data_IF_342166146566
#
_entry.id   IF_342166146566
#
_cell.length_a   1.000
_cell.length_b   1.000
_cell.length_c   1.000
_cell.angle_alpha   90.00
_cell.angle_beta   90.00
_cell.angle_gamma   90.00
#
_symmetry.space_group_name_H-M   'P 1'
#
loop_
_entity.id
_entity.type
_entity.pdbx_description
1 polymer ?
#
# COMPACT_ATOMS: atom_id res chain seq x y z
N UNK A 1 15.76 56.31 96.39
CA UNK A 1 15.74 55.43 95.46
C UNK A 1 16.02 55.83 93.52
N UNK A 2 15.66 56.94 93.17
CA UNK A 2 15.73 57.16 91.98
C UNK A 2 17.40 57.32 91.65
N UNK A 3 17.85 58.09 92.77
CA UNK A 3 19.84 58.31 92.31
C UNK A 3 20.58 56.90 92.33
N UNK A 4 19.82 55.73 93.31
CA UNK A 4 20.45 54.69 92.87
C UNK A 4 19.86 53.96 91.73
N UNK A 5 19.29 54.17 91.49
CA UNK A 5 18.57 53.46 89.97
C UNK A 5 19.47 54.19 88.78
N UNK A 6 19.89 55.59 88.90
CA UNK A 6 20.28 56.53 88.11
C UNK A 6 21.90 56.18 87.96
N UNK A 7 22.36 55.86 89.33
CA UNK A 7 23.94 55.03 89.28
C UNK A 7 24.17 53.43 88.61
N UNK A 8 23.03 52.77 89.01
CA UNK A 8 23.21 51.23 88.38
C UNK A 8 23.04 51.62 87.15
N UNK A 9 22.52 52.15 86.09
CA UNK A 9 21.98 52.39 84.87
C UNK A 9 23.61 52.91 84.58
N UNK A 10 23.86 53.96 84.98
CA UNK A 10 25.32 54.75 84.25
C UNK A 10 26.43 53.78 84.52
N UNK A 11 26.01 52.62 85.32
CA UNK A 11 27.44 51.51 85.24
C UNK A 11 27.26 50.54 84.36
N UNK A 12 25.89 50.35 84.37
CA UNK A 12 25.91 49.48 83.28
C UNK A 12 25.90 50.14 81.74
N UNK A 13 25.83 51.35 81.34
CA UNK A 13 26.13 52.07 80.15
C UNK A 13 27.33 51.97 80.21
N UNK A 14 28.35 52.21 81.02
CA UNK A 14 29.87 52.42 81.18
C UNK A 14 30.41 51.03 81.20
N UNK A 15 30.14 50.16 81.80
CA UNK A 15 30.46 48.53 81.32
C UNK A 15 30.42 48.05 80.11
N UNK A 16 29.19 48.47 79.48
CA UNK A 16 28.92 48.06 77.93
C UNK A 16 29.47 48.50 76.60
N UNK A 17 30.05 49.88 77.21
CA UNK A 17 30.69 50.42 76.21
C UNK A 17 32.20 50.51 76.49
N UNK A 18 32.92 49.98 77.56
CA UNK A 18 33.88 49.27 78.09
C UNK A 18 34.12 48.11 77.17
N UNK A 19 33.21 46.98 77.14
CA UNK A 19 33.34 45.54 76.34
C UNK A 19 33.36 45.77 74.66
N UNK A 20 32.53 47.03 74.40
CA UNK A 20 32.16 47.65 73.11
C UNK A 20 33.99 48.08 72.25
N UNK A 21 33.90 48.87 73.53
CA UNK A 21 36.16 49.43 73.23
C UNK A 21 36.80 48.32 73.23
N UNK A 22 36.77 47.40 73.49
CA UNK A 22 37.71 46.36 74.21
C UNK A 22 37.35 45.05 72.93
N UNK A 23 36.46 44.91 72.59
CA UNK A 23 35.93 44.58 71.63
C UNK A 23 36.80 45.08 70.10
N UNK A 24 36.42 46.39 70.12
CA UNK A 24 36.67 46.90 68.89
C UNK A 24 38.08 46.93 68.86
N UNK A 25 39.07 47.38 70.19
CA UNK A 25 40.24 47.18 69.80
C UNK A 25 40.82 46.36 70.19
N UNK A 26 40.12 44.51 70.36
CA UNK A 26 40.71 43.75 69.80
C UNK A 26 40.41 42.82 68.06
N UNK A 27 39.57 43.38 67.83
CA UNK A 27 39.36 43.71 66.52
C UNK A 27 40.43 44.09 65.77
N UNK A 28 40.83 45.32 65.74
CA UNK A 28 41.92 46.11 65.16
C UNK A 28 42.90 46.17 65.35
N UNK A 29 43.52 44.90 66.47
CA UNK A 29 44.72 44.17 66.55
C UNK A 29 44.58 42.94 65.74
N UNK A 30 43.18 41.79 65.94
CA UNK A 30 43.45 40.92 65.22
C UNK A 30 43.43 41.60 63.87
N UNK A 31 43.04 41.90 63.12
CA UNK A 31 43.27 42.99 61.77
C UNK A 31 44.31 43.44 61.53
N UNK A 32 45.11 43.83 62.24
CA UNK A 32 46.52 44.35 62.35
C UNK A 32 47.37 42.88 62.19
N UNK A 33 47.57 41.86 63.43
CA UNK A 33 48.18 40.75 62.92
C UNK A 33 47.78 39.93 61.45
N UNK A 34 46.46 40.03 61.23
CA UNK A 34 45.77 39.28 60.18
C UNK A 34 46.36 39.70 59.17
N UNK A 35 46.56 41.29 58.90
CA UNK A 35 47.32 41.71 57.87
C UNK A 35 48.53 41.44 57.73
N UNK A 36 49.38 41.49 58.77
CA UNK A 36 50.57 41.11 58.67
C UNK A 36 51.15 39.83 58.18
N UNK A 37 50.17 38.88 58.94
CA UNK A 37 50.31 36.95 58.61
C UNK A 37 50.02 36.88 56.99
N UNK A 38 49.15 38.16 56.80
CA UNK A 38 48.46 37.91 55.02
C UNK A 38 49.65 38.51 54.11
N UNK A 39 50.58 39.43 54.89
CA UNK A 39 51.59 39.87 53.49
C UNK A 39 52.65 38.54 53.93
N UNK A 40 53.52 38.29 52.74
CA UNK A 40 54.45 37.52 52.77
C UNK A 40 55.24 38.12 52.71
N UNK A 41 56.16 37.89 54.13
CA UNK A 41 57.53 38.55 54.87
C UNK A 41 58.83 37.89 53.49
N UNK A 42 58.24 37.36 52.89
CA UNK A 42 59.20 36.68 51.27
C UNK A 42 58.56 37.22 50.35
N UNK A 43 58.96 37.66 49.62
CA UNK A 43 58.24 38.12 47.87
C UNK A 43 58.17 36.90 47.21
N UNK A 44 57.20 37.17 46.02
CA UNK A 44 57.80 36.02 44.93
C UNK A 44 58.96 35.47 44.19
N UNK A 45 59.73 36.03 44.51
CA UNK A 45 61.38 36.10 43.87
C UNK A 45 61.86 35.33 45.26
N UNK A 46 61.52 35.06 46.12
CA UNK A 46 62.09 34.19 47.30
C UNK A 46 61.05 32.95 47.25
N UNK A 47 59.68 32.85 46.67
CA UNK A 47 58.96 32.01 46.44
C UNK A 47 59.53 30.91 45.30
N UNK A 48 60.03 31.93 43.91
CA UNK A 48 60.70 31.31 42.97
C UNK A 48 62.06 30.31 43.12
N UNK A 49 62.37 31.43 44.16
CA UNK A 49 63.87 30.79 44.56
C UNK A 49 63.69 29.23 44.96
N UNK A 50 62.76 28.73 45.89
CA UNK A 50 62.13 27.48 46.72
C UNK A 50 61.81 26.64 45.66
N UNK A 51 60.62 26.92 44.49
CA UNK A 51 60.13 26.47 43.63
C UNK A 51 61.34 25.76 42.73
N UNK A 52 62.58 26.25 42.79
CA UNK A 52 63.76 25.60 41.97
C UNK A 52 65.15 24.55 42.57
N UNK A 53 64.42 24.20 43.48
CA UNK A 53 65.11 23.41 44.65
C UNK A 53 64.35 22.21 43.82
N UNK A 54 65.32 21.22 43.92
CA UNK A 54 64.96 19.50 43.85
C UNK A 54 64.60 18.66 44.54
N UNK A 55 65.21 18.93 45.71
CA UNK A 55 65.15 18.35 47.05
C UNK A 55 64.42 18.77 47.92
N UNK A 56 63.96 18.67 49.02
CA UNK A 56 63.05 19.10 50.06
C UNK A 56 63.46 19.90 50.85
N UNK A 57 63.62 21.07 52.07
CA UNK A 57 64.21 21.70 53.03
C UNK A 57 64.61 21.06 53.72
N UNK A 58 64.21 19.81 54.18
CA UNK A 58 64.82 18.50 54.69
C UNK A 58 66.16 17.90 54.39
N UNK A 59 66.81 18.06 53.08
CA UNK A 59 67.68 17.45 52.55
C UNK A 59 68.30 18.18 51.96
N UNK A 60 68.49 19.99 52.29
CA UNK A 60 69.63 20.33 51.17
C UNK A 60 70.75 19.47 51.28
N UNK A 61 71.11 18.90 49.94
CA UNK A 61 72.74 18.84 49.72
C UNK A 61 73.83 20.10 49.56
N UNK A 62 75.27 19.99 50.08
CA UNK A 62 75.84 21.34 50.24
C UNK A 62 75.73 22.06 48.68
N UNK A 63 75.50 21.41 47.58
CA UNK A 63 75.72 22.80 46.63
C UNK A 63 73.87 22.84 46.32
N UNK A 64 73.28 22.53 46.94
CA UNK A 64 71.56 22.67 46.87
C UNK A 64 71.57 23.87 48.06
N UNK A 65 72.25 23.91 48.74
CA UNK A 65 72.31 24.89 50.07
C UNK A 65 73.11 25.92 49.49
N UNK A 66 74.10 25.85 49.00
CA UNK A 66 74.84 27.08 47.84
C UNK A 66 74.24 27.86 46.77
N UNK A 67 73.37 26.84 46.31
CA UNK A 67 72.90 27.61 45.52
C UNK A 67 71.48 28.30 45.66
N UNK A 68 70.95 27.69 46.71
CA UNK A 68 69.49 28.59 47.28
C UNK A 68 70.21 29.49 47.73
N UNK A 69 71.10 29.98 48.66
CA UNK A 69 71.62 31.02 49.23
C UNK A 69 71.83 32.39 48.13
N UNK A 70 72.49 31.62 46.59
CA UNK A 70 73.03 32.70 45.73
C UNK A 70 71.44 32.82 45.28
N UNK A 71 70.52 32.07 45.26
CA UNK A 71 69.22 32.67 44.38
C UNK A 71 68.37 33.77 45.35
N UNK A 72 68.77 33.49 46.88
CA UNK A 72 68.54 34.11 48.11
C UNK A 72 68.61 35.57 48.34
N UNK A 73 69.92 35.75 47.79
CA UNK A 73 70.80 36.66 48.14
C UNK A 73 70.32 37.95 46.51
N UNK A 74 69.96 37.46 45.24
CA UNK A 74 70.09 37.96 44.49
C UNK A 74 68.20 38.69 44.84
N UNK A 75 67.24 37.74 45.40
CA UNK A 75 66.22 38.42 46.14
C UNK A 75 66.39 39.30 46.84
N UNK A 76 67.33 39.39 47.54
CA UNK A 76 67.87 40.59 49.08
C UNK A 76 68.35 41.51 48.16
N UNK A 77 69.22 41.38 47.28
CA UNK A 77 69.69 42.24 46.39
C UNK A 77 68.67 43.02 45.62
N UNK A 78 68.06 42.63 45.03
CA UNK A 78 66.78 43.07 43.92
C UNK A 78 66.14 43.77 44.40
N UNK A 79 65.75 43.19 45.90
CA UNK A 79 64.67 44.48 46.87
C UNK A 79 65.62 45.53 47.17
N UNK A 80 67.11 45.45 47.83
CA UNK A 80 67.68 46.74 48.42
C UNK A 80 67.87 47.58 47.13
N UNK A 81 67.71 47.41 45.94
CA UNK A 81 68.37 48.00 44.73
C UNK A 81 69.83 48.37 44.77
N UNK A 82 70.41 47.12 45.02
CA UNK A 82 71.78 46.77 44.56
C UNK A 82 71.92 45.63 43.22
N UNK A 83 73.19 45.90 42.52
CA UNK A 83 73.36 44.78 41.57
C UNK A 83 73.26 43.31 42.06
N UNK A 84 73.19 42.31 41.21
CA UNK A 84 72.52 41.14 41.66
C UNK A 84 73.81 40.39 40.67
N UNK A 85 74.19 39.16 40.73
CA UNK A 85 74.96 38.03 40.33
C UNK A 85 74.36 36.75 39.99
N UNK A 86 74.39 36.84 38.80
CA UNK A 86 73.91 35.34 38.10
C UNK A 86 74.91 34.29 38.63
N UNK A 87 75.67 34.71 39.84
CA UNK A 87 76.43 33.26 40.14
C UNK A 87 76.07 31.53 40.04
N UNK A 88 74.92 32.13 40.34
CA UNK A 88 73.94 30.04 40.56
C UNK A 88 73.68 29.97 39.09
N UNK A 89 73.70 30.66 38.23
CA UNK A 89 73.77 29.87 36.82
C UNK A 89 74.43 29.20 36.49
N UNK A 90 76.04 29.57 36.93
CA UNK A 90 77.15 28.66 36.58
C UNK A 90 77.28 27.06 36.48
N UNK A 91 77.70 26.36 36.00
CA UNK A 91 77.09 24.84 35.93
C UNK A 91 78.48 24.09 37.13
N UNK A 92 79.54 24.91 36.79
CA UNK A 92 80.93 24.43 37.28
C UNK A 92 80.70 24.90 38.87
N UNK A 93 81.36 24.14 39.70
CA UNK A 93 81.64 24.98 40.83
C UNK A 93 82.78 25.94 41.02
N UNK A 94 83.96 25.46 40.02
CA UNK A 94 85.02 26.29 39.85
C UNK A 94 84.83 27.45 39.51
N UNK A 95 83.68 27.63 38.67
CA UNK A 95 82.91 28.86 37.84
C UNK A 95 81.92 29.69 38.91
N UNK A 96 81.31 28.79 39.66
CA UNK A 96 80.65 29.05 40.71
C UNK A 96 81.65 30.31 41.45
N UNK A 97 82.39 29.53 42.01
CA UNK A 97 83.67 30.34 43.09
C UNK A 97 84.42 31.41 42.57
N UNK A 98 84.30 31.23 41.14
CA UNK A 98 85.66 32.46 40.27
C UNK A 98 84.37 33.57 40.18
N UNK A 99 83.19 33.30 39.86
CA UNK A 99 82.20 34.39 40.25
C UNK A 99 81.67 35.07 41.67
N UNK A 100 81.53 34.82 42.48
CA UNK A 100 81.99 34.89 43.73
C UNK A 100 82.76 35.50 44.28
N UNK A 101 84.00 35.51 43.53
CA UNK A 101 85.15 36.37 44.16
C UNK A 101 85.06 37.54 43.35
N UNK A 102 84.20 38.04 42.21
CA UNK A 102 83.54 39.56 41.75
C UNK A 102 82.78 39.93 42.51
N UNK A 103 82.49 39.30 43.69
CA UNK A 103 81.28 40.16 44.39
C UNK A 103 82.11 41.30 44.72
N UNK A 104 81.05 42.41 45.08
CA UNK A 104 81.60 43.42 46.24
C UNK A 104 81.56 42.80 47.64
N UNK A 105 82.27 43.29 48.48
CA UNK A 105 82.52 43.26 49.74
C UNK A 105 81.09 42.92 50.79
N UNK A 106 80.21 43.81 50.61
CA UNK A 106 79.07 44.22 50.87
C UNK A 106 77.87 42.64 50.53
N UNK A 107 78.36 42.14 49.08
CA UNK A 107 77.57 41.09 48.61
C UNK A 107 77.57 39.92 48.84
N UNK A 108 79.33 39.89 49.25
CA UNK A 108 79.92 38.90 49.82
C UNK A 108 79.70 38.28 51.31
N UNK A 109 79.81 39.69 52.04
CA UNK A 109 79.32 39.71 53.55
C UNK A 109 78.09 39.07 53.50
N UNK A 110 76.89 39.71 52.85
CA UNK A 110 75.70 39.35 53.05
C UNK A 110 75.27 37.69 52.42
N UNK A 111 76.21 37.09 51.87
CA UNK A 111 75.84 35.65 50.91
C UNK A 111 76.62 35.23 52.03
N UNK A 112 77.77 35.20 52.81
CA UNK A 112 78.22 34.04 54.31
C UNK A 112 77.35 34.25 55.21
N UNK A 113 76.05 35.39 55.55
CA UNK A 113 74.93 35.60 56.38
C UNK A 113 74.05 34.85 55.84
N UNK A 114 73.52 34.63 54.91
CA UNK A 114 72.41 33.86 54.02
C UNK A 114 72.60 32.61 54.36
N UNK A 115 74.14 32.36 53.87
CA UNK A 115 74.88 30.87 53.74
C UNK A 115 74.45 30.12 54.66
N UNK A 116 74.48 30.66 56.23
CA UNK A 116 74.22 29.85 57.55
C UNK A 116 73.41 30.12 58.10
N UNK A 117 72.61 30.73 57.31
CA UNK A 117 71.16 30.72 57.89
C UNK A 117 69.93 29.95 56.71
N UNK A 118 70.30 29.45 55.34
CA UNK A 118 70.00 29.42 54.30
C UNK A 118 68.61 28.20 54.82
N UNK A 119 69.26 26.70 55.42
CA UNK A 119 68.01 25.97 55.86
C UNK A 119 66.99 26.19 56.71
N UNK A 120 67.03 27.02 57.38
CA UNK A 120 66.33 27.52 58.39
C UNK A 120 65.25 28.97 57.33
N UNK A 121 65.92 29.57 56.80
CA UNK A 121 64.97 30.52 55.86
C UNK A 121 64.12 29.47 54.72
N UNK A 122 64.87 27.97 54.27
CA UNK A 122 63.96 27.33 53.63
C UNK A 122 63.15 26.80 54.41
N UNK A 123 63.19 26.49 54.95
CA UNK A 123 61.90 25.58 56.08
C UNK A 123 60.73 26.74 56.33
N UNK A 124 60.87 27.91 56.92
CA UNK A 124 60.44 28.75 57.19
C UNK A 124 59.33 29.40 55.81
N UNK A 125 59.90 29.67 54.71
CA UNK A 125 59.14 29.66 53.42
C UNK A 125 58.43 28.78 52.57
N UNK A 126 58.67 27.46 53.10
CA UNK A 126 58.19 26.27 52.99
C UNK A 126 56.47 26.20 53.77
N UNK A 127 57.28 26.72 55.18
CA UNK A 127 55.89 26.68 55.78
C UNK A 127 54.94 27.17 55.84
N UNK A 128 55.04 28.89 55.41
CA UNK A 128 54.30 29.80 55.27
C UNK A 128 53.43 29.46 53.75
N UNK A 129 54.06 29.03 52.73
CA UNK A 129 53.80 28.29 51.70
C UNK A 129 52.76 27.03 51.90
N UNK A 130 53.02 26.24 52.58
CA UNK A 130 51.76 25.22 53.20
C UNK A 130 50.57 25.63 53.69
N UNK A 131 51.13 26.56 54.56
CA UNK A 131 50.09 26.86 55.54
C UNK A 131 49.14 28.01 54.90
N UNK A 132 49.19 28.44 53.96
CA UNK A 132 48.65 29.66 52.99
C UNK A 132 47.63 28.27 52.02
N UNK A 133 48.35 27.33 51.48
CA UNK A 133 47.68 26.19 50.65
C UNK A 133 46.63 25.50 51.29
N UNK A 134 47.00 25.07 52.72
CA UNK A 134 45.99 24.44 54.03
C UNK A 134 44.66 25.33 54.17
N UNK A 135 45.13 26.62 54.08
CA UNK A 135 43.76 27.64 53.86
C UNK A 135 42.51 27.70 52.89
N UNK A 136 43.46 27.44 51.74
CA UNK A 136 42.94 27.60 50.66
C UNK A 136 41.72 26.05 50.23
N UNK A 137 42.50 24.81 51.07
CA UNK A 137 42.04 23.61 50.81
C UNK A 137 40.68 23.38 51.93
N UNK A 138 41.36 24.09 52.71
CA UNK A 138 39.96 23.74 54.57
C UNK A 138 38.77 25.08 53.57
N UNK A 139 39.08 25.94 53.13
CA UNK A 139 37.92 27.14 52.63
C UNK A 139 36.79 26.32 51.48
N UNK A 140 37.88 25.73 50.61
CA UNK A 140 37.05 25.00 49.36
C UNK A 140 36.11 23.68 49.94
N UNK A 141 36.91 23.07 51.22
CA UNK A 141 36.01 21.76 51.87
C UNK A 141 34.86 22.06 52.47
N UNK A 142 35.10 23.42 53.23
CA UNK A 142 33.91 23.73 54.06
C UNK A 142 32.64 24.09 52.88
N UNK A 143 32.77 24.80 51.70
CA UNK A 143 32.03 25.32 50.86
C UNK A 143 31.50 23.87 49.95
N UNK A 144 32.44 22.96 49.70
CA UNK A 144 31.64 21.92 48.53
C UNK A 144 30.96 20.97 50.00
N UNK A 145 31.35 20.82 50.95
CA UNK A 145 30.48 20.01 52.30
C UNK A 145 29.14 20.88 52.36
N UNK A 146 29.05 22.47 52.19
CA UNK A 146 27.91 22.76 52.46
C UNK A 146 26.55 22.73 51.36
N UNK A 147 27.88 22.54 49.89
CA UNK A 147 26.70 22.22 48.76
C UNK A 147 26.76 21.17 48.80
N UNK A 148 26.93 20.07 49.44
CA UNK A 148 26.73 18.41 49.28
C UNK A 148 25.79 18.26 50.16
N UNK A 149 26.11 18.76 51.54
CA UNK A 149 24.35 18.83 52.43
C UNK A 149 23.25 18.83 52.07
N UNK A 150 23.55 20.81 51.40
CA UNK A 150 22.24 20.75 50.51
C UNK A 150 21.73 19.71 49.61
N UNK A 151 22.55 19.02 48.98
CA UNK A 151 22.45 18.31 47.39
C UNK A 151 21.45 17.28 48.55
N UNK A 152 22.14 16.23 49.13
CA UNK A 152 21.84 15.54 50.18
C UNK A 152 20.33 15.52 50.32
N UNK A 153 20.16 16.94 51.27
CA UNK A 153 18.60 16.79 51.47
C UNK A 153 17.80 16.84 50.15
N UNK A 154 17.89 17.72 49.22
CA UNK A 154 17.61 17.48 48.04
C UNK A 154 17.28 16.32 47.93
N UNK A 155 17.61 15.44 47.54
CA UNK A 155 18.18 14.10 47.43
C UNK A 155 17.34 12.77 48.36
N UNK A 156 16.84 13.08 49.27
CA UNK A 156 16.11 12.45 50.16
C UNK A 156 14.88 13.09 50.05
N UNK A 157 14.09 14.27 50.16
CA UNK A 157 12.70 15.12 49.96
C UNK A 157 12.48 13.86 48.46
N UNK A 158 13.53 14.06 46.94
CA UNK A 158 13.26 13.68 45.90
C UNK A 158 12.92 12.19 46.04
N UNK A 159 13.83 10.95 46.64
CA UNK A 159 13.23 9.87 47.60
C UNK A 159 12.41 9.62 47.70
N UNK A 160 11.99 10.13 48.83
CA UNK A 160 10.71 10.75 49.63
C UNK A 160 9.53 10.46 48.82
N UNK A 161 9.15 11.19 47.77
CA UNK A 161 8.58 11.54 46.66
C UNK A 161 8.08 10.33 46.06
N UNK A 162 9.34 9.78 45.31
CA UNK A 162 9.27 8.66 44.74
C UNK A 162 8.94 7.42 45.14
N UNK A 163 9.04 7.22 46.60
CA UNK A 163 8.97 6.28 47.66
C UNK A 163 7.10 6.16 47.51
N UNK A 164 6.80 7.23 47.73
CA UNK A 164 4.92 7.56 48.06
C UNK A 164 4.65 6.83 46.25
N UNK A 165 5.03 7.62 45.40
CA UNK A 165 4.96 7.16 44.03
C UNK A 165 4.53 5.77 43.84
N UNK A 166 5.72 4.95 43.96
CA UNK A 166 5.42 3.91 43.93
C UNK A 166 4.63 2.91 44.89
N UNK A 167 4.58 3.56 46.33
CA UNK A 167 3.65 2.87 47.09
C UNK A 167 2.02 2.70 46.17
N UNK A 168 1.56 4.22 45.27
CA UNK A 168 0.64 4.12 45.15
C UNK A 168 0.37 3.61 43.43
N UNK A 169 1.57 2.99 42.80
CA UNK A 169 1.16 2.59 42.09
C UNK A 169 1.26 1.40 41.88
N UNK A 170 1.75 0.55 43.23
CA UNK A 170 1.28 -0.85 43.82
C UNK A 170 0.22 -1.17 44.33
N UNK A 171 -0.32 0.07 44.77
CA UNK A 171 -2.28 -0.34 44.99
C UNK A 171 -2.68 -0.18 44.06
N UNK A 172 -2.71 0.83 43.04
CA UNK A 172 -3.06 0.45 41.90
C UNK A 172 -2.75 -0.90 40.86
N UNK A 173 -1.57 -1.72 40.68
CA UNK A 173 -1.69 -2.57 40.35
C UNK A 173 -1.71 -3.83 40.97
N UNK A 174 -2.18 -3.67 42.28
CA UNK A 174 -2.91 -4.49 42.84
C UNK A 174 -4.40 -4.69 42.77
N UNK A 175 -5.33 -3.34 42.77
CA UNK A 175 -6.39 -3.33 42.52
C UNK A 175 -6.72 -3.89 40.91
N UNK A 176 -5.98 -3.61 40.05
CA UNK A 176 -5.63 -3.98 38.32
C UNK A 176 -5.68 -5.91 38.77
N UNK A 177 -5.06 -6.14 39.25
CA UNK A 177 -4.74 -8.05 39.37
C UNK A 177 -6.30 -8.29 40.24
N UNK A 178 -6.70 -7.87 41.03
CA UNK A 178 -7.89 -8.32 41.55
C UNK A 178 -8.86 -7.96 40.50
N UNK A 179 -9.44 -7.03 40.34
CA UNK A 179 -10.01 -7.03 38.90
C UNK A 179 -9.97 -7.98 37.80
N UNK A 180 -8.82 -7.92 37.09
CA UNK A 180 -8.24 -8.96 36.03
C UNK A 180 -8.72 -10.48 36.89
N UNK A 181 -8.43 -10.85 38.11
CA UNK A 181 -8.97 -11.87 39.15
C UNK A 181 -10.68 -12.26 38.66
N UNK A 182 -11.06 -11.20 38.94
CA UNK A 182 -12.75 -11.09 38.65
C UNK A 182 -13.10 -11.27 37.35
N UNK A 183 -12.13 -10.50 36.63
CA UNK A 183 -12.83 -10.46 34.77
C UNK A 183 -12.13 -11.99 34.52
N UNK A 184 -11.41 -12.92 34.81
CA UNK A 184 -11.33 -14.27 34.73
C UNK A 184 -12.17 -14.85 35.37
N UNK A 185 -12.69 -15.18 36.00
CA UNK A 185 -13.72 -15.50 36.93
C UNK A 185 -15.14 -15.51 35.79
N UNK A 186 -15.67 -14.32 35.61
CA UNK A 186 -16.55 -13.61 34.88
C UNK A 186 -16.81 -14.20 33.58
N UNK A 187 -15.19 -14.68 32.70
CA UNK A 187 -14.96 -14.71 31.38
C UNK A 187 -15.33 -17.01 31.27
N UNK A 188 -14.80 -17.65 32.70
CA UNK A 188 -15.31 -18.49 32.87
C UNK A 188 -16.34 -18.91 33.29
N UNK A 189 -17.57 -18.04 34.26
CA UNK A 189 -18.49 -18.42 33.84
C UNK A 189 -19.65 -17.73 32.31
N UNK A 190 -19.07 -17.06 31.85
CA UNK A 190 -19.49 -16.50 30.46
C UNK A 190 -18.93 -17.49 29.40
N UNK A 191 -17.73 -18.78 29.44
CA UNK A 191 -18.29 -19.89 28.68
C UNK A 191 -18.84 -20.64 29.02
N UNK A 192 -19.20 -20.81 30.12
CA UNK A 192 -20.28 -22.04 30.34
C UNK A 192 -21.75 -21.40 29.58
N UNK A 193 -22.10 -20.19 29.99
CA UNK A 193 -22.98 -19.17 29.24
C UNK A 193 -22.95 -19.09 27.89
N UNK A 194 -22.21 -19.13 27.26
CA UNK A 194 -21.86 -18.58 25.71
C UNK A 194 -21.97 -20.25 25.25
N UNK A 195 -21.08 -21.81 26.06
CA UNK A 195 -21.74 -23.30 25.57
C UNK A 195 -23.23 -23.64 25.76
N UNK A 196 -23.62 -23.17 26.30
CA UNK A 196 -25.43 -22.98 26.61
C UNK A 196 -26.04 -22.62 25.84
N UNK A 197 -25.90 -21.11 25.61
CA UNK A 197 -26.41 -20.22 24.16
C UNK A 197 -25.94 -20.44 22.92
N UNK A 198 -24.71 -21.65 22.40
CA UNK A 198 -24.59 -22.14 21.84
C UNK A 198 -24.71 -23.29 21.41
N UNK A 199 -25.30 -24.14 22.16
CA UNK A 199 -26.06 -25.13 22.16
C UNK A 199 -27.44 -24.67 22.07
N UNK A 200 -27.84 -24.02 22.65
CA UNK A 200 -29.45 -23.96 21.90
C UNK A 200 -29.21 -22.77 20.67
N UNK A 201 -28.42 -22.41 20.38
CA UNK A 201 -28.25 -21.98 18.92
C UNK A 201 -28.21 -23.12 18.02
N UNK A 202 -27.55 -24.03 18.22
CA UNK A 202 -27.76 -25.33 17.42
C UNK A 202 -29.04 -25.96 17.62
N UNK A 203 -29.67 -25.93 19.01
CA UNK A 203 -31.06 -26.74 18.31
C UNK A 203 -32.25 -25.74 18.42
N UNK A 204 -31.44 -24.26 17.88
CA UNK A 204 -32.73 -23.18 16.82
C UNK A 204 -32.33 -23.29 16.12
N UNK A 205 -30.52 -23.38 15.36
CA UNK A 205 -30.62 -23.47 14.05
C UNK A 205 -30.69 -24.51 13.17
N UNK A 206 -31.03 -25.71 13.97
CA UNK A 206 -31.87 -27.03 12.96
C UNK A 206 -33.12 -26.73 12.83
N UNK A 207 -33.87 -26.14 13.63
CA UNK A 207 -35.46 -25.56 13.24
C UNK A 207 -35.30 -24.46 12.23
N UNK A 208 -34.36 -23.39 12.23
CA UNK A 208 -34.19 -22.57 11.27
C UNK A 208 -33.80 -22.83 9.75
N UNK A 209 -32.68 -24.20 9.51
CA UNK A 209 -32.35 -24.63 8.37
C UNK A 209 -33.76 -25.09 7.70
N UNK A 210 -34.71 -25.88 8.07
CA UNK A 210 -35.57 -26.20 7.32
C UNK A 210 -36.51 -25.19 6.23
N UNK A 211 -36.55 -23.94 7.28
CA UNK A 211 -37.07 -22.61 6.55
C UNK A 211 -36.35 -22.41 5.40
N UNK A 212 -35.21 -22.24 5.76
CA UNK A 212 -33.99 -21.66 4.38
C UNK A 212 -33.70 -22.84 3.15
N UNK A 213 -33.68 -23.91 3.87
CA UNK A 213 -33.34 -25.17 2.68
C UNK A 213 -34.74 -25.19 1.73
N UNK A 214 -35.80 -24.81 2.04
CA UNK A 214 -36.98 -24.72 1.26
C UNK A 214 -37.19 -23.38 0.84
N UNK A 215 -36.82 -22.46 1.23
CA UNK A 215 -36.42 -21.37 -0.04
C UNK A 215 -35.26 -21.33 -1.00
N UNK A 216 -34.14 -22.02 -0.12
CA UNK A 216 -33.39 -22.05 -1.46
C UNK A 216 -33.81 -23.33 -2.58
N UNK A 217 -34.52 -24.55 -2.21
CA UNK A 217 -35.10 -25.58 -2.92
C UNK A 217 -36.02 -24.83 -3.80
N UNK A 218 -36.89 -23.55 -3.25
CA UNK A 218 -37.70 -22.80 -4.31
C UNK A 218 -37.02 -22.22 -5.37
N UNK A 219 -35.66 -21.17 -4.69
CA UNK A 219 -34.95 -20.71 -6.01
C UNK A 219 -34.26 -21.16 -6.73
N UNK A 220 -33.88 -22.81 -6.32
CA UNK A 220 -33.17 -23.95 -7.43
C UNK A 220 -34.43 -24.07 -8.04
N UNK A 221 -35.24 -24.77 -7.83
CA UNK A 221 -36.62 -25.18 -8.63
C UNK A 221 -36.58 -23.91 -9.51
N UNK A 222 -36.83 -23.01 -9.40
CA UNK A 222 -37.01 -22.28 -10.30
C UNK A 222 -36.03 -21.70 -11.07
N UNK A 223 -34.75 -21.68 -10.88
CA UNK A 223 -33.67 -21.27 -11.77
C UNK A 223 -33.48 -22.60 -12.72
N UNK A 224 -33.96 -23.75 -12.51
CA UNK A 224 -34.30 -25.00 -13.23
C UNK A 224 -35.38 -24.98 -14.32
N UNK A 225 -36.31 -24.57 -14.25
CA UNK A 225 -37.39 -24.23 -14.77
C UNK A 225 -37.52 -23.02 -15.42
N UNK A 226 -36.98 -21.88 -15.32
CA UNK A 226 -36.13 -20.62 -16.23
C UNK A 226 -35.58 -21.15 -17.23
N UNK A 227 -34.31 -21.85 -17.01
CA UNK A 227 -33.28 -22.39 -17.77
C UNK A 227 -33.97 -23.54 -18.66
N UNK A 228 -34.54 -24.54 -18.35
CA UNK A 228 -35.80 -25.53 -19.26
C UNK A 228 -37.05 -24.85 -20.30
N UNK A 229 -37.56 -23.61 -19.52
CA UNK A 229 -38.44 -22.79 -20.63
C UNK A 229 -37.88 -22.58 -21.32
N UNK A 230 -36.92 -21.53 -20.99
CA UNK A 230 -36.18 -20.46 -22.26
C UNK A 230 -35.35 -21.75 -23.38
N UNK A 231 -35.08 -22.41 -22.62
CA UNK A 231 -34.39 -23.78 -23.83
C UNK A 231 -35.27 -24.04 -25.30
N UNK A 232 -36.61 -24.18 -24.90
CA UNK A 232 -37.48 -24.28 -26.25
C UNK A 232 -38.14 -23.40 -26.63
N UNK A 233 -38.06 -21.94 -26.01
CA UNK A 233 -38.50 -21.06 -27.08
C UNK A 233 -37.14 -20.15 -28.06
N UNK A 234 -35.84 -20.77 -27.65
CA UNK A 234 -34.64 -20.91 -28.62
C UNK A 234 -34.58 -21.65 -29.77
N UNK A 235 -34.97 -22.87 -29.32
CA UNK A 235 -34.97 -23.50 -30.54
C UNK A 235 -36.17 -23.39 -31.89
N UNK A 236 -37.44 -22.86 -30.55
CA UNK A 236 -38.63 -22.42 -32.17
C UNK A 236 -37.68 -21.50 -32.77
N UNK A 237 -37.16 -20.36 -32.16
CA UNK A 237 -36.95 -19.16 -32.97
C UNK A 237 -35.91 -19.42 -33.95
N UNK A 238 -34.75 -20.16 -33.73
CA UNK A 238 -33.70 -20.68 -34.28
C UNK A 238 -34.82 -21.23 -35.99
N UNK A 239 -35.36 -22.62 -35.90
CA UNK A 239 -36.14 -23.46 -36.73
C UNK A 239 -36.67 -22.11 -37.62
N UNK A 240 -37.31 -20.97 -36.79
CA UNK A 240 -38.30 -20.64 -37.72
C UNK A 240 -37.64 -19.25 -38.59
N UNK A 241 -36.85 -18.92 -37.85
CA UNK A 241 -35.74 -18.18 -39.01
C UNK A 241 -34.83 -18.73 -40.17
N UNK A 242 -34.48 -19.95 -39.71
CA UNK A 242 -34.19 -20.93 -40.73
C UNK A 242 -34.75 -21.40 -42.03
N UNK A 243 -36.19 -21.71 -41.26
CA UNK A 243 -37.30 -21.58 -42.45
C UNK A 243 -37.38 -20.37 -43.70
N UNK A 244 -36.97 -19.17 -43.10
CA UNK A 244 -37.56 -17.86 -43.65
C UNK A 244 -35.87 -18.00 -44.60
N UNK A 245 -35.02 -17.99 -43.70
CA UNK A 245 -33.59 -18.08 -45.42
C UNK A 245 -33.81 -18.90 -46.29
N UNK A 246 -34.06 -20.55 -45.40
CA UNK A 246 -34.29 -21.53 -46.35
C UNK A 246 -35.31 -20.63 -47.72
N UNK A 247 -36.17 -21.03 -47.25
CA UNK A 247 -37.17 -20.01 -47.97
C UNK A 247 -37.07 -18.99 -49.06
N UNK A 248 -36.20 -17.80 -48.74
CA UNK A 248 -35.33 -16.77 -49.32
C UNK A 248 -34.59 -17.45 -50.44
N UNK A 249 -33.60 -17.91 -49.92
CA UNK A 249 -32.30 -18.96 -50.87
C UNK A 249 -32.95 -19.75 -51.85
N UNK A 250 -34.42 -20.56 -51.33
CA UNK A 250 -34.74 -21.17 -52.54
C UNK A 250 -35.85 -20.88 -54.06
N UNK A 251 -36.08 -19.46 -53.51
CA UNK A 251 -36.65 -18.59 -54.04
C UNK A 251 -36.30 -17.75 -55.34
N UNK A 252 -34.85 -18.37 -55.88
CA UNK A 252 -34.29 -18.08 -56.68
C UNK A 252 -34.58 -18.81 -57.93
N UNK A 253 -34.77 -18.64 -59.36
CA UNK A 253 -35.07 -19.97 -60.30
C UNK A 253 -34.07 -20.47 -60.53
N UNK A 254 -32.53 -20.47 -59.87
CA UNK A 254 -31.38 -21.61 -59.67
C UNK A 254 -31.52 -22.40 -58.89
N UNK A 255 -32.28 -22.53 -57.24
CA UNK A 255 -32.52 -23.08 -56.59
C UNK A 255 -33.73 -23.75 -56.10
N UNK A 256 -34.89 -23.23 -57.49
CA UNK A 256 -35.93 -23.72 -57.07
C UNK A 256 -36.03 -25.45 -56.92
N UNK A 257 -35.61 -26.50 -57.09
CA UNK A 257 -35.33 -27.72 -57.15
C UNK A 257 -34.90 -28.16 -55.39
N UNK A 258 -34.09 -27.65 -55.11
CA UNK A 258 -33.32 -27.75 -53.43
C UNK A 258 -34.49 -27.48 -52.62
N UNK A 259 -35.48 -26.59 -52.82
CA UNK A 259 -36.76 -26.57 -51.86
C UNK A 259 -37.09 -27.68 -50.92
N UNK A 260 -37.26 -28.52 -51.81
CA UNK A 260 -37.92 -29.97 -50.99
C UNK A 260 -37.28 -30.06 -50.49
N UNK A 261 -36.07 -30.78 -50.56
CA UNK A 261 -35.04 -31.38 -49.80
C UNK A 261 -34.45 -30.66 -48.71
N UNK A 262 -34.50 -29.52 -48.83
CA UNK A 262 -34.11 -28.39 -47.59
C UNK A 262 -35.28 -28.92 -46.61
N UNK A 263 -36.36 -28.40 -46.74
CA UNK A 263 -37.38 -28.67 -45.74
C UNK A 263 -37.85 -30.25 -44.97
N UNK A 264 -37.04 -30.73 -45.77
CA UNK A 264 -37.11 -32.28 -45.38
C UNK A 264 -35.79 -32.57 -44.23
N UNK A 265 -34.78 -31.76 -44.30
CA UNK A 265 -33.47 -31.91 -43.93
C UNK A 265 -33.76 -31.45 -42.45
N UNK A 266 -34.95 -29.93 -42.86
CA UNK A 266 -35.04 -28.95 -41.68
C UNK A 266 -35.70 -30.09 -40.71
N UNK A 267 -37.00 -30.74 -41.18
CA UNK A 267 -37.93 -31.39 -40.22
C UNK A 267 -37.53 -32.31 -39.62
N UNK A 268 -35.99 -33.06 -40.41
CA UNK A 268 -35.75 -34.36 -39.61
C UNK A 268 -34.38 -33.87 -38.49
N UNK A 269 -34.08 -32.93 -38.74
CA UNK A 269 -33.54 -32.59 -37.65
C UNK A 269 -34.31 -31.68 -36.22
N UNK A 270 -35.62 -30.77 -36.97
CA UNK A 270 -36.38 -31.39 -35.55
C UNK A 270 -36.69 -32.47 -34.59
N UNK A 271 -36.76 -33.70 -35.48
CA UNK A 271 -37.19 -34.84 -34.61
C UNK A 271 -35.87 -35.57 -34.30
N UNK A 272 -34.66 -35.55 -34.88
CA UNK A 272 -33.53 -35.54 -34.30
C UNK A 272 -33.12 -35.14 -32.75
N UNK A 273 -33.19 -33.67 -33.12
CA UNK A 273 -33.13 -32.19 -31.46
C UNK A 273 -34.09 -32.96 -30.67
N UNK A 274 -35.28 -33.22 -30.92
CA UNK A 274 -36.13 -33.43 -29.83
C UNK A 274 -36.01 -35.30 -29.13
N UNK A 275 -35.60 -36.18 -30.19
CA UNK A 275 -35.27 -37.86 -29.67
C UNK A 275 -34.09 -37.61 -28.55
N UNK A 276 -32.97 -36.53 -29.92
CA UNK A 276 -31.51 -36.71 -28.31
C UNK A 276 -31.79 -35.81 -26.98
N UNK A 277 -32.96 -34.60 -26.99
CA UNK A 277 -33.22 -34.30 -25.59
C UNK A 277 -34.17 -35.12 -25.02
N UNK A 278 -34.79 -36.30 -25.27
CA UNK A 278 -35.81 -37.32 -24.64
C UNK A 278 -34.73 -38.39 -23.75
N UNK A 279 -34.02 -38.49 -25.28
CA UNK A 279 -33.28 -39.86 -24.57
C UNK A 279 -31.86 -38.94 -23.73
N UNK A 280 -31.51 -37.83 -23.52
CA UNK A 280 -30.42 -37.54 -22.74
C UNK A 280 -31.25 -37.20 -21.55
N UNK A 281 -32.75 -37.09 -21.46
CA UNK A 281 -33.27 -37.07 -20.32
C UNK A 281 -33.60 -38.41 -19.28
N UNK A 282 -34.24 -39.37 -20.28
CA UNK A 282 -34.49 -40.62 -20.07
C UNK A 282 -33.15 -41.25 -19.32
N UNK A 283 -31.91 -41.11 -20.07
CA UNK A 283 -30.53 -41.82 -19.18
C UNK A 283 -29.94 -41.01 -17.85
N UNK A 284 -30.36 -39.99 -17.78
CA UNK A 284 -29.84 -38.97 -16.27
C UNK A 284 -30.64 -39.01 -15.46
N UNK A 285 -31.56 -39.73 -15.04
CA UNK A 285 -32.14 -39.62 -13.97
C UNK A 285 -31.99 -40.11 -12.86
N UNK A 286 -30.32 -40.55 -13.03
CA UNK A 286 -29.68 -41.29 -11.63
C UNK A 286 -28.08 -40.81 -10.79
N UNK A 287 -27.40 -39.27 -11.94
CA UNK A 287 -26.32 -38.81 -11.43
C UNK A 287 -26.72 -37.42 -11.76
N UNK A 288 -25.78 -36.46 -11.09
CA UNK A 288 -25.22 -35.20 -10.59
C UNK A 288 -25.71 -33.94 -11.55
N UNK A 289 -27.03 -33.61 -11.83
CA UNK A 289 -27.95 -32.79 -12.61
C UNK A 289 -27.28 -31.53 -13.22
N UNK A 290 -26.03 -31.15 -12.63
CA UNK A 290 -24.98 -30.05 -12.86
C UNK A 290 -24.57 -29.44 -14.35
N UNK A 291 -23.93 -30.41 -14.09
CA UNK A 291 -22.96 -31.05 -15.45
C UNK A 291 -23.49 -31.66 -16.55
N UNK A 292 -24.98 -32.50 -16.71
CA UNK A 292 -25.61 -32.92 -17.63
C UNK A 292 -26.07 -32.02 -18.17
N UNK A 293 -26.58 -30.79 -18.07
CA UNK A 293 -27.41 -29.85 -18.71
C UNK A 293 -26.30 -28.93 -19.34
N UNK A 294 -24.88 -28.80 -18.76
CA UNK A 294 -24.03 -28.15 -19.76
C UNK A 294 -23.66 -29.11 -20.97
N UNK A 295 -23.83 -29.77 -20.87
CA UNK A 295 -23.11 -31.27 -21.79
C UNK A 295 -24.52 -31.35 -23.20
N UNK A 296 -25.81 -31.28 -22.52
CA UNK A 296 -27.13 -31.44 -23.54
C UNK A 296 -26.98 -30.33 -24.63
N UNK A 297 -26.41 -28.84 -23.92
CA UNK A 297 -26.46 -27.89 -24.62
C UNK A 297 -25.69 -28.16 -25.68
N UNK A 298 -24.19 -28.08 -25.10
CA UNK A 298 -23.18 -28.65 -26.28
C UNK A 298 -23.55 -29.19 -27.17
N UNK A 299 -23.82 -30.67 -26.76
CA UNK A 299 -24.41 -31.39 -28.24
C UNK A 299 -25.43 -30.94 -28.88
N UNK A 300 -26.72 -30.07 -28.30
CA UNK A 300 -27.42 -29.40 -29.55
C UNK A 300 -27.29 -28.99 -30.46
N UNK A 301 -25.97 -27.48 -29.90
CA UNK A 301 -25.20 -26.79 -30.63
C UNK A 301 -24.50 -27.88 -31.60
N UNK A 302 -23.96 -29.18 -31.27
CA UNK A 302 -23.02 -29.44 -32.62
C UNK A 302 -24.30 -29.89 -33.40
N UNK A 303 -25.08 -30.64 -33.27
CA UNK A 303 -26.31 -31.06 -34.41
C UNK A 303 -27.05 -29.79 -35.04
N UNK A 304 -27.21 -28.77 -34.40
CA UNK A 304 -27.50 -27.39 -35.38
C UNK A 304 -26.55 -27.03 -36.23
N UNK A 305 -25.47 -27.21 -36.19
CA UNK A 305 -24.37 -26.77 -37.05
C UNK A 305 -23.81 -27.44 -38.36
N UNK A 306 -24.33 -28.90 -37.70
CA UNK A 306 -23.73 -29.29 -38.70
C UNK A 306 -25.12 -30.22 -39.61
N UNK A 307 -26.40 -29.89 -39.36
CA UNK A 307 -27.42 -29.51 -40.17
C UNK A 307 -27.58 -28.33 -41.35
N UNK A 308 -26.89 -27.43 -40.60
CA UNK A 308 -26.86 -26.00 -41.49
C UNK A 308 -25.92 -26.49 -42.77
N UNK A 309 -24.71 -27.19 -42.29
CA UNK A 309 -23.29 -27.36 -42.91
C UNK A 309 -24.29 -28.57 -44.13
N UNK A 310 -24.93 -29.30 -43.82
CA UNK A 310 -25.71 -30.23 -44.84
C UNK A 310 -26.52 -29.42 -45.68
N UNK A 311 -27.56 -28.81 -45.50
CA UNK A 311 -27.97 -27.48 -46.14
C UNK A 311 -27.29 -26.90 -47.41
N UNK A 312 -26.05 -26.37 -46.70
CA UNK A 312 -25.25 -25.57 -47.52
C UNK A 312 -24.65 -26.33 -48.57
N UNK A 313 -24.50 -27.47 -48.44
CA UNK A 313 -23.63 -28.47 -48.83
C UNK A 313 -24.79 -28.77 -50.17
N UNK A 314 -26.34 -28.99 -50.22
CA UNK A 314 -26.88 -29.71 -50.86
C UNK A 314 -26.83 -28.43 -51.73
N UNK A 315 -27.39 -27.20 -51.26
CA UNK A 315 -27.36 -25.53 -51.83
C UNK A 315 -26.84 -25.98 -53.00
N UNK A 316 -25.22 -26.01 -52.45
CA UNK A 316 -24.41 -25.83 -53.65
C UNK A 316 -24.25 -27.06 -54.59
N UNK A 317 -24.44 -28.31 -54.13
CA UNK A 317 -24.56 -29.14 -54.92
C UNK A 317 -25.59 -28.99 -56.28
N UNK A 318 -27.13 -28.60 -55.94
CA UNK A 318 -27.96 -27.80 -56.66
C UNK A 318 -27.46 -26.58 -56.93
N UNK A 319 -26.99 -25.81 -56.95
CA UNK A 319 -26.34 -24.96 -57.55
C UNK A 319 -25.52 -24.90 -58.94
N UNK A 320 -24.62 -25.86 -58.72
CA UNK A 320 -23.53 -26.58 -59.43
C UNK A 320 -24.59 -27.38 -60.29
N UNK A 321 -25.38 -28.01 -60.25
CA UNK A 321 -25.99 -28.99 -61.09
C UNK A 321 -27.05 -28.07 -62.00
N UNK A 322 -27.64 -27.08 -61.51
CA UNK A 322 -28.43 -26.27 -62.28
C UNK A 322 -27.53 -25.80 -63.52
N UNK A 323 -27.67 -26.96 -64.34
CA UNK A 323 -26.89 -26.94 -65.77
C UNK A 323 -28.27 -26.05 -66.88
N UNK A 324 -27.61 -25.01 -67.05
CA UNK A 324 -28.84 -24.32 -68.37
C UNK A 324 -29.93 -24.73 -68.79
N UNK A 325 -30.72 -25.54 -67.91
CA UNK A 325 -31.98 -26.27 -68.86
C UNK A 325 -32.76 -25.32 -69.80
N UNK A 326 -32.98 -23.92 -68.99
CA UNK A 326 -33.78 -22.86 -69.53
C UNK A 326 -33.68 -22.46 -70.86
N UNK A 327 -31.96 -22.47 -71.57
CA UNK A 327 -31.39 -21.76 -72.50
C UNK A 327 -31.50 -23.01 -73.43
N UNK A 328 -31.33 -24.58 -73.20
CA UNK A 328 -31.25 -25.82 -74.36
C UNK A 328 -32.72 -25.62 -74.27
N UNK A 329 -34.02 -25.63 -73.55
CA UNK A 329 -35.27 -26.03 -74.03
C UNK A 329 -35.92 -24.61 -74.91
N UNK A 330 -35.29 -23.39 -74.87
CA UNK A 330 -35.57 -21.69 -75.48
C UNK A 330 -35.01 -22.45 -77.03
N UNK A 331 -33.63 -22.84 -77.02
CA UNK A 331 -33.31 -23.28 -78.04
C UNK A 331 -34.13 -24.33 -78.94
N UNK A 332 -34.51 -25.38 -78.33
CA UNK A 332 -35.22 -26.35 -79.03
C UNK A 332 -36.59 -25.73 -79.43
N UNK A 333 -37.42 -25.20 -78.74
CA UNK A 333 -38.55 -24.04 -79.02
C UNK A 333 -38.45 -23.93 -80.34
N UNK A 334 -37.81 -22.33 -80.45
CA UNK A 334 -37.11 -21.60 -81.81
C UNK A 334 -36.66 -22.57 -83.00
N UNK A 335 -36.12 -23.89 -82.52
CA UNK A 335 -36.10 -25.12 -83.82
C UNK A 335 -37.68 -25.61 -84.26
N UNK A 336 -38.26 -25.38 -83.32
CA UNK A 336 -39.92 -26.06 -83.40
C UNK A 336 -40.43 -24.95 -84.19
N UNK A 337 -40.41 -23.62 -83.70
CA UNK A 337 -41.49 -22.66 -84.73
C UNK A 337 -41.22 -22.42 -85.78
N UNK A 338 -39.24 -22.10 -86.32
CA UNK A 338 -38.76 -21.93 -87.55
C UNK A 338 -39.30 -22.96 -88.58
N UNK A 339 -39.21 -24.31 -88.08
CA UNK A 339 -39.61 -25.01 -88.37
C UNK A 339 -41.07 -25.48 -89.11
N UNK A 340 -41.92 -24.81 -88.00
CA UNK A 340 -43.78 -24.74 -88.55
C UNK A 340 -44.02 -23.29 -89.37
N UNK A 341 -43.08 -22.56 -89.08
CA UNK A 341 -43.38 -21.50 -90.11
C UNK A 341 -42.58 -21.59 -91.53
N UNK A 342 -41.88 -22.68 -91.42
CA UNK A 342 -41.39 -23.19 -92.99
C UNK A 342 -42.34 -24.18 -93.70
N UNK A 343 -43.08 -24.68 -92.75
CA UNK A 343 -44.42 -25.84 -93.21
C UNK A 343 -45.70 -24.59 -93.90
N UNK A 344 -45.90 -23.79 -93.16
CA UNK A 344 -47.33 -22.32 -93.37
C UNK A 344 -47.15 -21.67 -94.59
N UNK A 345 -45.55 -21.32 -94.60
CA UNK A 345 -45.76 -20.91 -95.94
C UNK A 345 -45.87 -21.37 -97.04
N UNK A 346 -45.42 -23.10 -96.48
CA UNK A 346 -45.80 -23.85 -98.03
C UNK A 346 -47.22 -24.53 -98.29
N UNK A 347 -48.29 -24.23 -97.10
CA UNK A 347 -49.76 -24.41 -97.48
C UNK A 347 -50.28 -23.20 -97.96
N UNK A 348 -49.47 -21.74 -97.52
CA UNK A 348 -50.57 -20.57 -98.27
C UNK A 348 -49.91 -20.29 -99.61
N UNK A 349 -48.77 -20.69 -100.10
CA UNK A 349 -48.88 -20.68 -101.58
C UNK A 349 -49.53 -21.65 -102.12
N UNK A 350 -50.18 -22.56 -101.81
CA UNK A 350 -51.07 -23.91 -102.19
C UNK A 350 -52.41 -23.47 -101.95
N UNK A 351 -53.24 -22.11 -101.21
CA UNK A 351 -54.16 -21.88 -100.79
C UNK A 351 -54.91 -20.46 -101.39
N UNK A 352 -53.55 -19.59 -102.02
CA UNK A 352 -53.74 -18.72 -103.00
C UNK A 352 -54.46 -18.78 -104.73
N UNK A 353 -53.59 -20.46 -105.05
CA UNK A 353 -54.37 -21.38 -106.11
C UNK A 353 -55.84 -21.34 -106.00
N UNK A 354 -56.44 -21.45 -104.99
CA UNK A 354 -57.37 -22.13 -105.01
C UNK A 354 -58.24 -20.84 -105.01
N UNK A 355 -58.31 -20.07 -103.95
CA UNK A 355 -59.13 -18.31 -104.23
C UNK A 355 -59.46 -18.53 -105.27
N UNK A 356 -58.88 -17.79 -106.42
CA UNK A 356 -58.83 -16.86 -107.65
C UNK A 356 -60.17 -18.20 -108.50
N UNK A 357 -60.49 -19.11 -107.88
CA UNK A 357 -61.75 -19.99 -108.48
C UNK A 357 -62.69 -19.75 -108.25
N UNK A 358 -63.61 -18.99 -106.84
CA UNK A 358 -64.43 -18.89 -106.76
C UNK A 358 -65.41 -18.02 -106.79
N UNK A 359 -64.71 -16.90 -107.54
CA UNK A 359 -65.56 -15.58 -107.37
C UNK A 359 -65.77 -15.09 -109.33
N UNK A 360 -66.94 -15.24 -109.16
CA UNK A 360 -67.92 -15.04 -110.84
C UNK A 360 -69.36 -15.26 -110.15
N UNK A 361 -69.60 -13.79 -110.62
CA UNK A 361 -71.46 -13.36 -110.04
C UNK A 361 -72.62 -13.46 -111.18
N UNK A 362 -73.49 -14.53 -110.86
CA UNK A 362 -74.65 -14.05 -110.95
C UNK A 362 -75.13 -14.82 -109.79
N UNK A 363 -76.84 -14.34 -110.01
CA UNK A 363 -78.17 -15.02 -108.76
C UNK A 363 -77.80 -14.58 -107.33
N UNK A 364 -78.02 -13.33 -107.25
CA UNK A 364 -79.14 -12.91 -106.24
C UNK A 364 -79.95 -12.19 -106.26
N UNK A 365 -81.21 -12.70 -106.08
CA UNK A 365 -82.85 -12.57 -105.60
C UNK A 365 -83.60 -13.39 -105.12
N UNK A 366 -84.38 -12.95 -104.06
CA UNK A 366 -85.81 -13.78 -103.14
C UNK A 366 -85.43 -14.84 -102.60
N UNK A 367 -85.78 -15.33 -101.05
CA UNK A 367 -86.51 -15.85 -100.85
C UNK A 367 -86.85 -15.33 -99.10
N UNK A 368 -88.66 -15.68 -98.98
CA UNK A 368 -89.04 -15.13 -98.08
C UNK A 368 -89.83 -16.57 -97.93
N UNK A 369 -90.16 -16.09 -96.39
CA UNK A 369 -90.93 -17.35 -95.37
C UNK A 369 -91.17 -18.70 -95.96
N UNK A 370 -91.05 -19.65 -95.11
CA UNK A 370 -92.06 -20.74 -94.77
C UNK A 370 -91.35 -21.57 -93.81
N UNK A 371 -92.24 -21.78 -93.00
CA UNK A 371 -92.06 -22.63 -91.46
C UNK A 371 -92.37 -24.34 -92.27
N UNK A 372 -92.18 -25.11 -90.87
CA UNK A 372 -92.30 -25.92 -90.84
C UNK A 372 -91.47 -27.55 -91.29
N UNK A 373 -91.23 -28.56 -90.20
CA UNK A 373 -90.58 -29.64 -90.51
C UNK A 373 -90.56 -30.61 -91.85
N UNK A 374 -89.56 -30.89 -91.94
CA UNK A 374 -88.78 -32.02 -93.19
C UNK A 374 -87.68 -33.04 -92.58
N UNK A 375 -88.03 -33.97 -91.92
CA UNK A 375 -86.72 -34.56 -91.63
C UNK A 375 -86.96 -36.03 -93.30
N UNK A 376 -85.56 -35.93 -94.18
CA UNK A 376 -85.07 -37.03 -94.28
C UNK A 376 -83.62 -37.21 -94.80
N UNK A 377 -82.76 -38.35 -94.01
CA UNK A 377 -82.71 -39.39 -94.12
C UNK A 377 -81.92 -39.69 -95.67
N UNK A 378 -80.73 -40.49 -95.36
CA UNK A 378 -80.05 -41.42 -96.25
C UNK A 378 -78.64 -40.85 -96.70
N UNK A 379 -77.53 -41.97 -96.40
CA UNK A 379 -76.61 -43.03 -97.33
C UNK A 379 -75.48 -42.21 -97.86
N UNK A 380 -73.92 -42.12 -97.15
CA UNK A 380 -73.48 -42.51 -97.46
C UNK A 380 -72.46 -42.33 -99.03
N UNK A 381 -71.26 -41.35 -98.72
CA UNK A 381 -70.10 -41.52 -99.12
C UNK A 381 -70.23 -41.48 -100.66
N UNK A 382 -69.24 -40.70 -101.68
CA UNK A 382 -68.06 -40.92 -102.24
C UNK A 382 -67.37 -39.42 -102.79
N UNK A 383 -66.87 -38.49 -102.17
CA UNK A 383 -65.48 -38.32 -102.42
C UNK A 383 -65.92 -37.00 -103.62
N UNK A 384 -65.14 -36.10 -103.00
CA UNK A 384 -64.50 -34.20 -103.79
C UNK A 384 -65.47 -33.70 -104.41
N UNK A 385 -66.45 -32.41 -103.74
CA UNK A 385 -65.62 -31.02 -103.51
C UNK A 385 -66.45 -30.43 -102.34
N UNK A 386 -65.91 -30.41 -101.56
CA UNK A 386 -64.85 -29.75 -101.20
C UNK A 386 -63.87 -28.65 -101.43
N UNK A 387 -63.65 -27.54 -100.48
CA UNK A 387 -63.82 -25.94 -100.49
C UNK A 387 -64.63 -25.18 -101.27
N UNK A 388 -64.77 -24.31 -100.03
CA UNK A 388 -65.92 -22.88 -100.34
C UNK A 388 -67.22 -22.96 -99.78
N UNK A 389 -67.98 -22.73 -98.74
CA UNK A 389 -68.52 -21.36 -98.06
C UNK A 389 -69.17 -21.90 -96.63
N UNK A 390 -68.50 -21.31 -95.77
CA UNK A 390 -69.31 -20.39 -94.86
C UNK A 390 -68.44 -20.45 -93.47
N UNK A 391 -67.30 -19.45 -94.32
CA UNK A 391 -66.82 -18.72 -93.49
C UNK A 391 -67.42 -16.77 -94.23
N UNK A 392 -68.59 -16.72 -93.22
CA UNK A 392 -68.88 -15.21 -93.34
C UNK A 392 -70.17 -14.93 -92.30
N UNK A 393 -69.46 -15.19 -90.69
CA UNK A 393 -70.26 -14.67 -89.36
C UNK A 393 -68.97 -14.00 -88.98
N UNK A 394 -68.83 -12.64 -88.71
CA UNK A 394 -69.14 -11.48 -88.17
C UNK A 394 -70.74 -11.76 -87.35
#
# INVERSE_FOLDING_TARGET
>A
MLLLILMLNFIEIFASNGDKILKELGEKQYLTIVERSNSPIYGTCWHNALNKLKENCDNLDEIERVLLTLRMINCFLDESGHETYDCHEKNTDYERRKCMGKMSNRAFTAYSEFYTHTTTTCYYISYEMRQKQSEQALNKLHETSSIMTDKINEANVIQSMMMESQKQALKLQNELYDQGKKLETTIKLSEASVNSMVTKFEETSQKQQLMLSEIFMYIKTFQEWIIGEVSWFQSISYFFIACIICGLFSSSKKTSNARMPLFIILSANVIVERMLVQYCHNLHDNDNLQNSKIHVGQLTWSVRYSAILLCVIILIYYYYKYRDVQYENNRALLRIEEKLNKMDKSCTSNMEIVEKICHSPKYKKEIIIFDDNIRINNKNNHYLTRSCVKRLKN
#
